data_IF_535830669392
#
_entry.id   IF_535830669392
#
_cell.length_a   1.000
_cell.length_b   1.000
_cell.length_c   1.000
_cell.angle_alpha   90.00
_cell.angle_beta   90.00
_cell.angle_gamma   90.00
#
_symmetry.space_group_name_H-M   'P 1'
#
loop_
_entity.id
_entity.type
_entity.pdbx_description
1 polymer ?
#
# COMPACT_ATOMS: atom_id res chain seq x y z
N UNK A 1 -13.76 16.66 -79.45
CA UNK A 1 -14.46 16.45 -78.15
C UNK A 1 -16.09 15.89 -78.74
N UNK A 2 -15.93 14.76 -77.69
CA UNK A 2 -17.16 13.99 -77.57
C UNK A 2 -17.97 14.32 -76.16
N UNK A 3 -18.78 14.85 -76.23
CA UNK A 3 -19.55 16.04 -75.43
C UNK A 3 -19.61 14.42 -74.29
N UNK A 4 -19.00 15.03 -72.55
CA UNK A 4 -18.85 14.55 -71.88
C UNK A 4 -20.80 13.77 -71.50
N UNK A 5 -21.74 14.53 -71.93
CA UNK A 5 -23.20 14.35 -71.93
C UNK A 5 -23.33 12.94 -72.67
N UNK A 6 -22.91 12.53 -73.65
CA UNK A 6 -22.83 11.38 -74.56
C UNK A 6 -22.49 10.25 -73.57
N UNK A 7 -21.89 10.20 -73.14
CA UNK A 7 -21.09 8.70 -72.51
C UNK A 7 -22.28 8.99 -71.49
N UNK A 8 -22.15 9.77 -70.81
CA UNK A 8 -22.93 9.14 -69.53
C UNK A 8 -24.08 8.67 -69.89
N UNK A 9 -25.27 9.03 -70.89
CA UNK A 9 -26.25 8.45 -71.81
C UNK A 9 -25.63 6.72 -71.81
N UNK A 10 -24.81 6.67 -72.43
CA UNK A 10 -24.21 5.39 -73.16
C UNK A 10 -23.79 4.21 -71.69
N UNK A 11 -22.95 4.89 -70.80
CA UNK A 11 -23.26 4.07 -69.71
C UNK A 11 -24.76 4.01 -68.77
N UNK A 12 -25.62 4.51 -68.84
CA UNK A 12 -27.01 4.39 -68.64
C UNK A 12 -27.70 3.17 -69.34
N UNK A 13 -27.42 3.49 -70.38
CA UNK A 13 -28.00 2.04 -71.58
C UNK A 13 -27.28 1.03 -71.54
N UNK A 14 -25.72 1.03 -71.01
CA UNK A 14 -25.16 -0.07 -70.40
C UNK A 14 -25.47 -0.92 -69.14
N UNK A 15 -25.63 -0.25 -68.22
CA UNK A 15 -26.64 -0.60 -67.04
C UNK A 15 -27.66 -0.52 -66.98
N UNK A 16 -28.58 -0.02 -67.97
CA UNK A 16 -30.27 -0.87 -68.04
C UNK A 16 -30.12 -1.72 -68.74
N UNK A 17 -29.12 -2.53 -69.43
CA UNK A 17 -28.98 -3.24 -70.14
C UNK A 17 -29.34 -3.12 -71.41
N UNK A 18 -29.91 -2.33 -72.53
CA UNK A 18 -30.28 -1.92 -73.37
C UNK A 18 -29.09 -1.13 -74.64
N UNK A 19 -28.21 -1.32 -73.99
CA UNK A 19 -27.08 -1.15 -74.59
C UNK A 19 -26.94 -1.88 -76.17
N UNK A 20 -26.83 -1.56 -76.87
CA UNK A 20 -26.12 -2.37 -78.28
C UNK A 20 -24.84 -2.52 -78.09
N UNK A 21 -24.15 -3.40 -79.55
CA UNK A 21 -23.10 -3.99 -79.86
C UNK A 21 -22.08 -3.01 -79.65
N UNK A 22 -22.53 -2.12 -81.08
CA UNK A 22 -21.20 -0.85 -80.70
C UNK A 22 -21.73 0.22 -79.74
N UNK A 23 -22.66 0.08 -78.70
CA UNK A 23 -22.57 1.58 -77.99
C UNK A 23 -21.71 0.50 -76.79
N UNK A 24 -21.25 -0.66 -76.67
CA UNK A 24 -20.90 -1.60 -75.84
C UNK A 24 -19.30 -1.30 -76.34
N UNK A 25 -18.94 -1.21 -77.33
CA UNK A 25 -17.29 -1.04 -78.19
C UNK A 25 -16.99 0.29 -77.87
N UNK A 26 -17.71 1.42 -77.91
CA UNK A 26 -17.45 2.83 -77.62
C UNK A 26 -17.05 2.87 -76.18
N UNK A 27 -18.10 2.40 -75.37
CA UNK A 27 -17.90 2.40 -73.76
C UNK A 27 -16.44 1.68 -73.55
N UNK A 28 -16.34 0.53 -73.88
CA UNK A 28 -15.11 -0.16 -73.69
C UNK A 28 -13.63 0.77 -74.45
N UNK A 29 -13.82 1.38 -75.23
CA UNK A 29 -12.68 2.03 -75.70
C UNK A 29 -12.72 3.18 -75.18
N UNK A 30 -13.77 3.62 -74.54
CA UNK A 30 -13.55 5.12 -73.10
C UNK A 30 -12.96 4.59 -72.08
N UNK A 31 -13.19 3.46 -71.59
CA UNK A 31 -12.72 2.83 -70.68
C UNK A 31 -11.41 2.70 -70.55
N UNK A 32 -10.51 1.96 -71.62
CA UNK A 32 -9.74 1.48 -71.55
C UNK A 32 -8.52 3.29 -72.05
N UNK A 33 -8.85 4.31 -72.72
CA UNK A 33 -8.58 5.90 -72.50
C UNK A 33 -8.21 6.22 -71.11
N UNK A 34 -8.24 6.10 -70.01
CA UNK A 34 -7.78 6.32 -69.12
C UNK A 34 -8.12 5.75 -67.61
N UNK A 35 -7.09 5.65 -66.36
CA UNK A 35 -7.58 5.41 -65.32
C UNK A 35 -8.81 6.13 -64.45
N UNK A 36 -8.81 7.65 -64.72
CA UNK A 36 -10.03 8.08 -64.81
C UNK A 36 -11.63 7.60 -65.15
N UNK A 37 -11.29 7.77 -66.37
CA UNK A 37 -12.66 6.91 -66.74
C UNK A 37 -13.28 5.96 -66.28
N UNK A 38 -12.36 4.46 -65.68
CA UNK A 38 -12.74 3.38 -65.17
C UNK A 38 -13.02 3.71 -63.49
N UNK A 39 -12.72 5.17 -63.14
CA UNK A 39 -12.93 5.13 -61.76
C UNK A 39 -14.42 6.24 -61.97
N UNK A 40 -14.31 7.24 -62.76
CA UNK A 40 -15.80 7.28 -63.19
C UNK A 40 -16.83 6.55 -63.33
N UNK A 41 -16.55 5.76 -63.68
CA UNK A 41 -17.90 4.21 -64.38
C UNK A 41 -17.90 3.73 -63.30
N UNK A 42 -17.08 3.28 -62.35
CA UNK A 42 -17.33 2.69 -61.05
C UNK A 42 -17.80 3.39 -60.27
N UNK A 43 -17.66 4.81 -60.28
CA UNK A 43 -18.59 5.82 -58.96
C UNK A 43 -20.07 5.71 -59.64
N UNK A 44 -20.17 5.81 -60.79
CA UNK A 44 -21.54 5.66 -61.32
C UNK A 44 -22.07 4.34 -61.78
N UNK A 45 -21.89 2.85 -61.51
CA UNK A 45 -22.33 2.13 -61.44
C UNK A 45 -22.85 1.74 -59.76
N UNK A 46 -21.61 2.30 -58.98
CA UNK A 46 -22.49 2.40 -57.21
C UNK A 46 -23.09 3.06 -57.00
N UNK A 47 -23.52 4.57 -57.76
CA UNK A 47 -24.96 5.35 -57.47
C UNK A 47 -25.81 4.22 -58.61
N UNK A 48 -26.08 3.60 -59.40
CA UNK A 48 -27.23 2.96 -60.27
C UNK A 48 -27.64 2.41 -59.22
N UNK A 49 -26.59 1.36 -58.73
CA UNK A 49 -26.92 0.27 -57.90
C UNK A 49 -27.79 0.67 -56.83
N UNK A 50 -27.40 1.34 -55.88
CA UNK A 50 -28.15 2.13 -54.34
C UNK A 50 -29.14 2.82 -54.94
N UNK A 51 -29.31 3.10 -56.18
CA UNK A 51 -30.73 4.11 -56.59
C UNK A 51 -32.21 3.06 -56.47
N UNK A 52 -31.81 2.12 -56.68
CA UNK A 52 -33.02 1.00 -56.99
C UNK A 52 -33.87 0.98 -57.84
N UNK A 53 -33.06 1.19 -59.25
CA UNK A 53 -33.67 1.23 -60.86
C UNK A 53 -33.37 -0.08 -61.22
N UNK A 54 -34.49 -1.35 -61.10
CA UNK A 54 -34.78 -2.41 -61.80
C UNK A 54 -34.44 -2.31 -63.36
N UNK A 55 -33.44 -3.21 -63.67
CA UNK A 55 -32.29 -3.21 -64.98
C UNK A 55 -33.22 -4.38 -65.97
N UNK A 56 -34.37 -4.18 -65.73
CA UNK A 56 -35.41 -4.73 -66.76
C UNK A 56 -36.07 -3.54 -67.17
N UNK A 57 -36.02 -3.79 -68.74
CA UNK A 57 -36.60 -2.64 -69.49
C UNK A 57 -38.11 -2.68 -70.03
N UNK A 58 -38.76 -3.03 -69.07
CA UNK A 58 -40.03 -3.02 -69.93
C UNK A 58 -41.43 -1.77 -69.83
N UNK A 59 -40.64 -1.41 -68.22
CA UNK A 59 -41.56 -0.15 -67.72
C UNK A 59 -41.39 1.36 -67.10
N UNK A 60 -40.04 1.74 -67.55
CA UNK A 60 -39.67 2.96 -67.79
C UNK A 60 -39.34 3.81 -68.47
N UNK A 61 -39.74 5.05 -68.91
CA UNK A 61 -39.72 6.13 -69.79
C UNK A 61 -38.08 6.13 -69.03
N UNK A 62 -36.61 6.13 -70.31
CA UNK A 62 -35.60 6.66 -70.65
C UNK A 62 -35.60 8.23 -70.35
N UNK A 63 -35.87 9.09 -70.77
CA UNK A 63 -36.23 10.39 -69.39
C UNK A 63 -36.11 10.65 -68.43
N UNK A 64 -37.45 9.82 -67.70
CA UNK A 64 -37.24 9.84 -66.33
C UNK A 64 -36.32 9.30 -65.68
N UNK A 65 -35.57 8.10 -66.18
CA UNK A 65 -34.37 7.62 -65.29
C UNK A 65 -33.29 8.66 -65.42
N UNK A 66 -32.91 9.48 -66.51
CA UNK A 66 -31.89 10.27 -67.12
C UNK A 66 -31.89 11.11 -66.01
N UNK A 67 -33.38 11.80 -65.92
CA UNK A 67 -33.36 12.96 -64.69
C UNK A 67 -33.28 12.85 -63.32
N UNK A 68 -33.27 11.52 -62.84
CA UNK A 68 -33.58 11.27 -61.69
C UNK A 68 -31.71 10.66 -61.78
N UNK A 69 -31.31 9.93 -62.28
CA UNK A 69 -29.64 10.19 -62.17
C UNK A 69 -29.06 11.38 -62.20
N UNK A 70 -29.24 12.33 -63.09
CA UNK A 70 -28.81 14.06 -63.63
C UNK A 70 -29.11 14.60 -61.63
N UNK A 71 -30.33 14.36 -61.46
CA UNK A 71 -30.56 15.04 -59.98
C UNK A 71 -29.51 14.06 -58.80
N UNK A 72 -29.86 12.79 -58.44
CA UNK A 72 -28.63 12.40 -58.35
C UNK A 72 -26.97 12.75 -57.95
N UNK A 73 -26.48 12.49 -59.27
CA UNK A 73 -25.24 13.36 -59.78
C UNK A 73 -24.52 14.87 -58.54
N UNK A 74 -25.79 15.94 -59.43
CA UNK A 74 -25.58 16.99 -58.68
C UNK A 74 -25.61 17.07 -57.71
N UNK A 75 -26.71 16.14 -56.57
CA UNK A 75 -26.25 16.32 -55.43
C UNK A 75 -25.39 15.26 -55.15
N UNK A 76 -24.76 14.18 -55.42
CA UNK A 76 -23.32 14.02 -54.98
C UNK A 76 -21.91 14.82 -55.05
N UNK A 77 -22.09 15.67 -56.66
CA UNK A 77 -21.36 16.84 -56.34
C UNK A 77 -21.04 18.11 -55.25
N UNK A 78 -22.16 18.23 -55.07
CA UNK A 78 -22.56 19.07 -53.88
C UNK A 78 -22.02 18.74 -52.29
N UNK A 79 -21.94 17.53 -52.24
CA UNK A 79 -21.24 16.89 -50.90
C UNK A 79 -20.09 16.86 -51.12
N UNK A 80 -19.20 16.67 -51.79
CA UNK A 80 -18.01 16.75 -51.72
C UNK A 80 -17.25 18.04 -51.74
N UNK A 81 -18.05 19.50 -51.87
CA UNK A 81 -17.19 20.68 -51.61
C UNK A 81 -17.27 20.59 -50.01
N UNK A 82 -17.45 19.57 -48.63
CA UNK A 82 -17.14 19.88 -47.28
C UNK A 82 -15.93 19.15 -46.93
N UNK A 83 -14.94 18.50 -48.07
CA UNK A 83 -13.63 18.09 -47.79
C UNK A 83 -12.91 18.95 -47.01
N UNK A 84 -13.20 19.44 -45.49
CA UNK A 84 -11.88 20.34 -45.01
C UNK A 84 -11.10 19.72 -45.38
N UNK A 85 -10.00 19.90 -46.09
CA UNK A 85 -8.86 19.32 -45.85
C UNK A 85 -8.18 19.35 -44.42
N UNK A 86 -8.08 18.49 -43.67
CA UNK A 86 -7.44 18.39 -42.11
C UNK A 86 -6.31 18.18 -42.26
N UNK A 87 -5.87 17.46 -43.60
CA UNK A 87 -4.14 17.10 -43.45
C UNK A 87 -3.37 18.07 -42.59
N UNK A 88 -2.91 19.18 -43.24
CA UNK A 88 -2.00 20.27 -42.60
C UNK A 88 -2.41 20.84 -40.84
N UNK A 89 -3.55 20.38 -40.03
CA UNK A 89 -3.72 20.37 -38.70
C UNK A 89 -3.55 19.14 -37.87
N UNK A 90 -3.36 18.02 -38.80
CA UNK A 90 -2.92 16.91 -38.07
C UNK A 90 -1.75 16.93 -37.85
N UNK A 91 -0.39 17.54 -38.37
CA UNK A 91 0.94 17.72 -37.93
C UNK A 91 0.57 18.21 -36.78
N UNK A 92 -0.71 19.13 -36.68
CA UNK A 92 -0.13 20.24 -35.31
C UNK A 92 -0.78 19.91 -34.15
N UNK A 93 -1.95 18.48 -34.13
CA UNK A 93 -3.10 17.96 -33.64
C UNK A 93 -1.89 16.79 -32.93
N UNK A 94 -1.04 16.14 -33.46
CA UNK A 94 -0.57 15.37 -32.74
C UNK A 94 0.65 15.79 -31.72
N UNK A 95 1.01 16.91 -31.94
CA UNK A 95 2.20 17.95 -30.91
C UNK A 95 1.34 18.46 -30.17
N UNK A 96 -0.17 18.66 -30.28
CA UNK A 96 -1.03 19.12 -29.04
C UNK A 96 -1.05 17.69 -28.34
N UNK A 97 -1.40 17.10 -28.74
CA UNK A 97 -1.77 15.11 -28.23
C UNK A 97 -0.39 14.84 -27.04
N UNK A 98 0.81 15.48 -27.81
CA UNK A 98 2.09 15.01 -26.89
C UNK A 98 2.02 15.62 -25.85
N UNK A 99 1.97 17.20 -25.99
CA UNK A 99 2.08 18.63 -25.05
C UNK A 99 1.11 17.96 -23.60
N UNK A 100 -0.23 17.54 -24.21
CA UNK A 100 -1.23 17.18 -23.16
C UNK A 100 -1.15 16.09 -22.75
N UNK A 101 -0.70 14.60 -23.66
CA UNK A 101 -0.50 13.36 -22.80
C UNK A 101 0.85 13.44 -22.01
N UNK A 102 1.82 13.86 -22.09
CA UNK A 102 2.82 13.64 -21.15
C UNK A 102 2.71 14.46 -19.80
N UNK A 103 1.94 15.84 -19.48
CA UNK A 103 2.10 15.93 -17.92
C UNK A 103 0.68 15.59 -17.99
N UNK A 104 -0.21 14.72 -18.42
CA UNK A 104 -1.40 13.84 -17.96
C UNK A 104 -0.72 12.57 -17.69
N UNK A 105 -0.26 12.01 -18.00
CA UNK A 105 0.67 10.69 -17.71
C UNK A 105 1.54 10.81 -16.88
N UNK A 106 2.01 11.58 -16.37
CA UNK A 106 2.72 12.32 -15.19
C UNK A 106 2.30 12.48 -14.19
N UNK A 107 1.04 12.95 -14.27
CA UNK A 107 0.06 13.73 -13.44
C UNK A 107 -0.70 11.95 -12.65
N UNK A 108 -0.98 11.51 -13.87
CA UNK A 108 -1.81 9.57 -13.59
C UNK A 108 -0.96 8.85 -12.88
N UNK A 109 0.41 8.80 -13.50
CA UNK A 109 1.56 8.27 -12.88
C UNK A 109 1.77 8.33 -11.91
N UNK A 110 2.03 9.69 -10.88
CA UNK A 110 1.76 10.56 -10.01
C UNK A 110 1.03 10.04 -8.70
N UNK A 111 0.03 10.04 -9.13
CA UNK A 111 -1.49 9.72 -8.31
C UNK A 111 -1.93 8.49 -8.46
N UNK A 112 -1.17 7.24 -9.34
CA UNK A 112 -1.87 5.58 -9.14
C UNK A 112 -0.55 4.77 -9.01
N UNK A 113 0.63 5.64 -8.05
CA UNK A 113 1.64 4.61 -7.16
C UNK A 113 0.50 4.19 -5.73
N UNK A 114 0.29 3.14 -5.62
CA UNK A 114 -0.64 2.49 -4.93
C UNK A 114 0.13 2.89 -3.49
N UNK A 115 -0.30 3.35 -2.67
CA UNK A 115 0.13 4.06 -1.74
C UNK A 115 0.72 2.25 -0.88
N UNK A 116 1.89 1.87 -1.51
CA UNK A 116 2.37 0.43 -0.68
C UNK A 116 2.25 0.81 0.71
N UNK A 117 0.93 -0.15 1.04
CA UNK A 117 0.93 -0.34 2.33
C UNK A 117 1.62 -1.17 2.80
N UNK A 118 2.84 -1.72 2.41
CA UNK A 118 3.65 -2.75 2.78
C UNK A 118 3.75 -2.59 4.41
N UNK A 119 3.42 -3.00 5.24
CA UNK A 119 3.37 -3.45 6.84
C UNK A 119 5.05 -4.05 7.05
N UNK A 120 6.26 -3.30 7.50
CA UNK A 120 7.12 -4.07 8.02
C UNK A 120 7.06 -4.65 9.22
N UNK A 121 7.40 -5.88 9.73
CA UNK A 121 7.82 -6.03 10.65
C UNK A 121 9.08 -6.54 11.15
N UNK A 122 9.53 -6.29 12.69
CA UNK A 122 10.63 -6.37 12.90
C UNK A 122 10.61 -7.30 14.44
N UNK A 123 11.12 -8.14 14.63
CA UNK A 123 11.20 -9.51 15.56
C UNK A 123 12.29 -9.41 16.40
N UNK A 124 12.51 -9.34 17.38
CA UNK A 124 13.75 -9.24 18.13
C UNK A 124 13.65 -11.32 18.86
N UNK A 125 14.87 -11.99 18.56
CA UNK A 125 14.75 -13.16 19.37
C UNK A 125 15.05 -13.09 21.09
N UNK A 126 14.89 -14.37 21.54
CA UNK A 126 14.92 -14.34 22.72
C UNK A 126 16.91 -14.32 23.21
N UNK A 127 16.96 -13.43 24.36
CA UNK A 127 18.85 -13.09 24.45
C UNK A 127 18.98 -11.78 23.87
N UNK A 128 18.80 -11.64 22.55
CA UNK A 128 18.81 -10.12 21.81
C UNK A 128 17.84 -8.74 22.19
N UNK A 129 18.85 -8.00 21.29
CA UNK A 129 18.63 -6.57 21.59
C UNK A 129 18.35 -5.43 20.11
N UNK A 130 17.30 -5.27 19.87
CA UNK A 130 17.59 -4.57 18.18
C UNK A 130 17.42 -2.84 18.87
N UNK A 131 17.90 -2.55 17.87
CA UNK A 131 17.81 -1.04 17.59
C UNK A 131 17.40 -0.19 16.14
N UNK A 132 16.55 0.51 16.17
CA UNK A 132 15.62 0.58 14.71
C UNK A 132 15.62 2.49 14.90
N UNK A 133 15.56 3.20 13.41
CA UNK A 133 15.29 4.58 13.06
C UNK A 133 14.08 4.01 12.48
N UNK A 134 12.97 4.91 12.74
CA UNK A 134 11.53 5.04 12.22
C UNK A 134 12.08 6.00 11.08
N UNK A 135 10.72 5.90 10.00
CA UNK A 135 10.72 7.21 8.56
C UNK A 135 10.39 8.43 9.16
N UNK A 136 10.00 8.43 10.64
CA UNK A 136 9.98 9.92 10.90
C UNK A 136 10.99 10.12 11.69
N UNK A 137 12.32 9.37 11.94
CA UNK A 137 13.27 9.45 12.83
C UNK A 137 13.25 9.50 13.95
N UNK A 138 12.24 8.66 14.45
CA UNK A 138 11.96 8.26 16.16
C UNK A 138 12.67 7.08 16.00
N UNK A 139 13.80 6.48 17.05
CA UNK A 139 14.10 6.12 17.70
C UNK A 139 13.61 5.09 17.86
N UNK A 140 13.63 3.27 18.13
CA UNK A 140 12.97 2.40 19.12
C UNK A 140 14.18 1.31 19.65
N UNK A 141 14.02 0.62 20.61
CA UNK A 141 14.87 -0.41 20.78
C UNK A 141 13.78 -0.96 21.21
N UNK A 142 13.88 -2.23 20.81
CA UNK A 142 13.05 -3.95 20.97
C UNK A 142 14.35 -4.41 22.29
N UNK A 143 13.01 -4.88 22.89
CA UNK A 143 13.70 -6.15 24.03
C UNK A 143 13.75 -7.28 23.47
N UNK A 144 13.87 -8.44 24.00
CA UNK A 144 13.99 -9.73 23.39
C UNK A 144 13.00 -10.02 23.64
N UNK A 145 12.16 -10.92 22.38
CA UNK A 145 11.09 -11.84 22.24
C UNK A 145 9.86 -10.89 22.12
N UNK A 146 10.46 -9.31 21.27
CA UNK A 146 9.37 -8.13 20.81
C UNK A 146 9.40 -8.34 19.35
N UNK A 147 8.22 -7.69 19.14
CA UNK A 147 8.01 -7.98 17.78
C UNK A 147 7.12 -5.77 17.72
N UNK A 148 7.57 -5.46 16.47
CA UNK A 148 7.01 -4.10 16.64
C UNK A 148 7.00 -4.43 14.16
N UNK A 149 5.12 -4.17 14.38
CA UNK A 149 4.71 -3.18 12.75
C UNK A 149 4.39 -2.36 12.94
N UNK A 150 4.67 -1.54 11.86
CA UNK A 150 4.85 -0.79 11.68
C UNK A 150 4.33 -0.22 9.41
N UNK A 151 3.82 0.60 9.43
CA UNK A 151 3.56 1.41 7.92
C UNK A 151 5.17 1.89 7.27
N UNK A 152 5.47 1.02 6.30
CA UNK A 152 7.06 1.43 5.91
C UNK A 152 7.60 2.49 5.17
N UNK A 153 6.24 3.94 5.23
CA UNK A 153 6.38 5.21 4.85
C UNK A 153 5.63 6.26 5.84
N UNK A 154 4.79 5.97 7.15
CA UNK A 154 3.83 6.61 7.95
C UNK A 154 3.14 7.42 6.63
N UNK A 155 2.65 7.70 5.74
CA UNK A 155 1.47 8.08 5.13
C UNK A 155 0.20 8.05 5.69
N UNK A 156 0.01 7.02 5.77
CA UNK A 156 -1.56 7.23 6.93
C UNK A 156 -1.25 7.38 8.26
N UNK A 157 -0.26 8.27 8.94
CA UNK A 157 -0.08 8.25 10.09
C UNK A 157 1.55 7.53 11.04
N UNK A 158 1.61 7.96 12.10
CA UNK A 158 2.67 7.26 12.92
C UNK A 158 2.27 6.40 13.68
N UNK A 159 1.83 4.90 13.22
CA UNK A 159 1.23 4.22 13.82
C UNK A 159 1.93 2.70 14.17
N UNK A 160 2.12 2.10 15.34
CA UNK A 160 3.45 1.28 15.43
C UNK A 160 2.56 0.68 15.86
N UNK A 161 2.24 -1.07 15.95
CA UNK A 161 2.02 -2.18 16.94
C UNK A 161 2.72 -2.95 17.39
N UNK A 162 3.27 -2.92 19.15
CA UNK A 162 3.74 -3.84 19.55
C UNK A 162 3.05 -4.76 20.52
N UNK A 163 4.17 -5.80 20.30
CA UNK A 163 3.94 -6.81 20.87
C UNK A 163 5.15 -7.53 21.82
N UNK A 164 5.02 -7.42 22.85
CA UNK A 164 6.62 -7.23 23.84
C UNK A 164 6.96 -5.92 24.60
N UNK A 165 8.17 -5.86 24.80
CA UNK A 165 8.55 -4.62 25.52
C UNK A 165 9.37 -3.56 23.92
N UNK A 166 9.25 -2.30 24.28
CA UNK A 166 9.81 -1.41 23.29
C UNK A 166 10.13 -0.13 24.15
N UNK A 167 11.61 0.38 23.95
CA UNK A 167 11.53 1.45 24.63
C UNK A 167 11.69 2.69 23.11
N UNK A 168 10.86 3.69 23.28
CA UNK A 168 10.78 4.54 22.14
C UNK A 168 11.65 6.24 22.62
N UNK A 169 11.92 6.86 21.96
CA UNK A 169 12.61 8.03 21.98
C UNK A 169 11.96 8.97 20.25
N UNK A 170 10.70 9.28 20.19
CA UNK A 170 9.93 9.80 19.35
C UNK A 170 10.35 11.15 18.92
N UNK A 171 10.54 11.54 17.81
CA UNK A 171 10.63 12.69 17.28
C UNK A 171 9.59 13.82 17.20
N UNK A 172 9.85 15.04 18.28
CA UNK A 172 8.95 16.24 18.13
C UNK A 172 7.88 16.67 16.64
N UNK A 173 6.41 16.23 16.83
CA UNK A 173 5.95 16.50 15.59
C UNK A 173 4.71 16.89 16.51
N UNK A 174 3.90 18.23 16.77
CA UNK A 174 2.83 18.04 17.14
C UNK A 174 1.38 18.02 16.80
N UNK A 175 1.73 17.98 15.00
CA UNK A 175 0.40 18.20 14.21
C UNK A 175 0.42 16.55 13.81
N UNK A 176 1.21 16.00 13.98
CA UNK A 176 1.07 14.46 13.59
C UNK A 176 1.48 13.24 14.77
N UNK A 177 0.56 13.14 15.48
CA UNK A 177 0.94 12.10 16.66
C UNK A 177 1.66 10.65 16.28
N UNK A 178 2.40 10.52 17.12
CA UNK A 178 2.70 8.89 17.39
C UNK A 178 1.73 8.29 18.45
N UNK A 179 1.45 7.37 17.46
CA UNK A 179 0.62 5.68 18.15
C UNK A 179 1.25 4.56 18.26
N UNK A 180 1.46 4.06 19.53
CA UNK A 180 1.87 2.67 19.83
C UNK A 180 0.34 2.03 20.02
N UNK A 181 0.23 0.58 19.34
CA UNK A 181 -1.16 0.40 19.48
C UNK A 181 -0.05 -1.06 20.56
N UNK A 182 -1.11 -1.64 21.22
CA UNK A 182 -1.05 -2.92 21.90
C UNK A 182 -2.36 -3.64 22.08
N UNK A 183 -2.58 -5.32 22.78
CA UNK A 183 -3.93 -5.45 22.61
C UNK A 183 -4.46 -4.86 23.56
N UNK A 184 -4.33 -4.12 24.53
CA UNK A 184 -5.02 -3.86 25.51
C UNK A 184 -5.05 -2.26 25.27
N UNK A 185 -4.15 -1.48 25.53
CA UNK A 185 -3.92 -0.08 25.33
C UNK A 185 -3.89 0.58 24.02
N UNK A 186 -3.59 1.64 23.79
CA UNK A 186 -3.74 2.76 23.07
C UNK A 186 -2.79 4.21 23.28
N UNK A 187 -1.81 4.22 22.67
CA UNK A 187 -0.40 5.21 23.24
C UNK A 187 -0.10 5.88 22.36
N UNK A 188 -1.04 7.50 22.80
CA UNK A 188 -0.53 8.80 21.73
C UNK A 188 0.34 9.82 22.43
N UNK A 189 1.49 10.25 21.21
CA UNK A 189 2.67 11.05 21.71
C UNK A 189 2.94 11.89 20.60
N UNK A 190 3.51 13.17 21.23
CA UNK A 190 3.68 14.20 20.32
C UNK A 190 4.96 14.79 20.23
N UNK A 191 6.14 14.24 20.85
CA UNK A 191 7.35 13.86 21.13
C UNK A 191 7.92 13.53 22.25
N UNK A 192 8.42 12.24 22.50
CA UNK A 192 8.38 11.73 24.11
C UNK A 192 9.48 10.41 24.33
N UNK A 193 9.82 10.48 24.96
CA UNK A 193 10.58 9.40 25.71
C UNK A 193 10.08 8.57 26.65
N UNK A 194 9.84 7.17 26.46
CA UNK A 194 8.71 6.27 27.23
C UNK A 194 9.33 4.98 27.24
N UNK A 195 8.92 3.80 28.15
CA UNK A 195 8.63 2.36 27.78
C UNK A 195 7.39 1.75 27.71
N UNK A 196 7.56 0.87 26.76
CA UNK A 196 6.31 -0.13 26.96
C UNK A 196 6.54 -0.95 26.89
N UNK A 197 5.33 -2.12 28.09
CA UNK A 197 5.86 -3.08 28.08
C UNK A 197 4.60 -3.95 27.78
N UNK A 198 4.59 -4.87 27.31
CA UNK A 198 2.77 -5.59 26.40
C UNK A 198 3.34 -7.20 26.13
N UNK A 199 3.75 -7.76 26.59
CA UNK A 199 4.28 -8.90 26.72
C UNK A 199 2.84 -10.20 27.06
N UNK A 200 2.10 -10.85 25.55
CA UNK A 200 1.58 -11.54 25.70
C UNK A 200 0.92 -12.22 26.51
N UNK A 201 1.99 -13.08 27.28
CA UNK A 201 1.87 -14.09 28.63
C UNK A 201 1.92 -13.21 30.17
N UNK A 202 2.03 -11.89 30.22
CA UNK A 202 1.96 -11.57 31.94
C UNK A 202 0.79 -10.78 31.78
N UNK A 203 0.05 -10.37 33.15
CA UNK A 203 -0.76 -10.08 33.53
C UNK A 203 -1.34 -8.77 33.21
N UNK A 204 -0.23 -8.01 33.09
CA UNK A 204 -0.19 -6.62 32.80
C UNK A 204 0.54 -5.93 31.26
N UNK A 205 -0.25 -4.47 31.21
CA UNK A 205 0.91 -3.69 30.29
C UNK A 205 0.79 -2.47 31.11
N UNK A 206 2.31 -1.93 30.83
CA UNK A 206 2.30 -0.72 31.99
C UNK A 206 3.24 -0.08 30.60
N UNK A 207 3.39 1.05 31.02
CA UNK A 207 3.99 2.38 30.16
C UNK A 207 4.70 3.42 31.46
N UNK A 208 5.59 3.30 31.05
CA UNK A 208 6.61 4.21 31.70
C UNK A 208 7.01 5.92 31.33
N UNK A 209 6.83 6.94 31.85
CA UNK A 209 7.32 8.00 31.04
C UNK A 209 8.84 8.51 31.71
N UNK A 210 9.63 8.89 30.73
CA UNK A 210 10.70 9.50 30.62
C UNK A 210 10.57 11.13 30.97
N UNK A 211 10.48 11.40 29.36
CA UNK A 211 10.55 12.95 29.03
C UNK A 211 9.12 13.01 28.24
N UNK A 212 8.51 14.36 28.35
CA UNK A 212 6.93 14.78 27.62
C UNK A 212 5.71 14.09 28.55
N UNK A 213 4.69 13.89 27.38
CA UNK A 213 3.42 13.54 27.78
C UNK A 213 3.23 12.39 26.76
N UNK A 214 2.63 11.41 27.48
CA UNK A 214 1.80 10.26 27.13
C UNK A 214 0.01 10.23 27.51
N UNK A 215 -0.43 10.30 26.47
CA UNK A 215 -2.12 10.04 27.01
C UNK A 215 -2.07 8.57 26.30
N UNK A 216 -2.36 7.84 27.46
CA UNK A 216 -3.20 6.63 27.26
C UNK A 216 -4.75 6.09 27.50
N UNK A 217 -5.22 5.13 26.70
CA UNK A 217 -6.57 4.89 26.68
C UNK A 217 -6.51 3.31 26.43
N UNK A 218 -7.67 2.87 26.92
CA UNK A 218 -8.19 1.49 26.28
C UNK A 218 -9.90 2.00 26.54
N UNK A 219 -10.77 0.84 25.86
CA UNK A 219 -11.87 0.81 25.78
C UNK A 219 -13.00 1.96 26.47
N UNK A 220 -12.63 1.63 27.92
CA UNK A 220 -13.39 2.56 29.35
C UNK A 220 -12.43 3.45 29.86
N UNK A 221 -11.15 3.94 29.77
CA UNK A 221 -10.92 4.60 30.72
C UNK A 221 -9.44 5.72 29.70
N UNK A 222 -9.39 6.88 30.13
CA UNK A 222 -8.46 7.45 29.45
C UNK A 222 -7.73 8.12 30.55
N UNK A 223 -5.92 8.58 30.47
CA UNK A 223 -5.12 8.79 31.37
C UNK A 223 -4.06 9.84 30.02
N UNK A 224 -3.52 10.59 31.36
CA UNK A 224 -2.45 11.42 30.94
C UNK A 224 -1.32 11.33 31.63
N UNK A 225 -0.18 10.47 31.52
CA UNK A 225 0.78 10.54 32.27
C UNK A 225 2.25 11.77 31.82
N UNK A 226 2.63 11.74 33.01
CA UNK A 226 3.67 13.32 33.16
C UNK A 226 4.74 11.91 33.66
N UNK A 227 6.42 13.10 33.22
CA UNK A 227 7.67 12.48 33.59
C UNK A 227 7.60 11.79 35.06
N UNK A 228 8.69 10.76 35.13
CA UNK A 228 8.73 9.81 36.71
C UNK A 228 6.99 8.93 36.89
N UNK A 229 6.13 9.12 36.23
CA UNK A 229 4.80 8.31 36.21
C UNK A 229 5.20 6.62 35.28
N UNK A 230 4.61 5.60 35.61
CA UNK A 230 4.56 4.52 35.23
C UNK A 230 2.83 4.14 35.70
N UNK A 231 2.23 3.90 34.64
CA UNK A 231 1.15 2.98 34.09
C UNK A 231 1.07 1.65 34.28
N UNK A 232 -0.10 0.99 34.95
CA UNK A 232 0.17 -0.39 34.94
C UNK A 232 -1.56 -0.83 34.65
N UNK A 233 -1.81 -1.46 33.32
CA UNK A 233 -2.99 -2.11 32.87
C UNK A 233 -2.85 -2.90 33.80
N UNK A 234 -3.77 -3.46 34.39
CA UNK A 234 -4.30 -4.91 34.81
C UNK A 234 -5.35 -6.10 33.91
N UNK A 235 -5.08 -6.61 33.17
CA UNK A 235 -5.89 -7.69 32.65
C UNK A 235 -6.99 -8.29 32.87
N UNK A 236 -6.59 -8.41 34.25
CA UNK A 236 -7.91 -9.49 34.50
C UNK A 236 -8.73 -8.40 35.22
N UNK A 237 -8.27 -7.18 35.33
CA UNK A 237 -9.74 -6.49 36.06
C UNK A 237 -9.87 -5.30 35.24
N UNK A 238 -9.32 -5.03 34.15
CA UNK A 238 -9.36 -3.57 32.99
C UNK A 238 -9.41 -2.69 33.82
N UNK A 239 -7.96 -2.20 34.81
CA UNK A 239 -8.33 -1.19 35.69
C UNK A 239 -6.95 -0.73 34.73
N UNK A 240 -6.62 0.42 35.11
CA UNK A 240 -5.45 1.73 35.16
C UNK A 240 -5.11 1.97 36.81
N UNK A 241 -3.69 1.89 36.76
CA UNK A 241 -3.11 2.15 37.83
C UNK A 241 -2.04 3.11 37.89
N UNK A 242 -2.20 4.19 38.00
CA UNK A 242 -0.51 4.92 38.06
C UNK A 242 0.48 5.40 38.87
N UNK A 243 1.69 5.07 39.30
CA UNK A 243 2.43 4.90 40.10
C UNK A 243 3.47 6.10 39.93
N UNK A 244 3.69 6.61 40.80
CA UNK A 244 4.71 7.65 41.11
C UNK A 244 6.17 7.19 41.29
N UNK A 245 7.44 7.00 40.10
CA UNK A 245 8.72 6.58 40.20
C UNK A 245 9.82 7.23 40.63
N UNK A 246 10.16 6.61 42.01
CA UNK A 246 11.46 7.10 42.22
C UNK A 246 12.80 7.08 41.60
N UNK A 247 12.89 6.12 40.56
CA UNK A 247 13.27 5.77 39.59
C UNK A 247 13.36 4.42 38.63
N UNK A 248 13.05 5.30 36.96
CA UNK A 248 12.86 4.27 35.87
C UNK A 248 14.20 3.72 35.57
N UNK A 249 14.56 3.50 35.95
CA UNK A 249 16.22 2.16 35.67
C UNK A 249 15.90 0.69 35.64
N UNK A 250 14.38 0.09 36.37
CA UNK A 250 14.57 -1.31 36.33
C UNK A 250 13.97 -1.21 35.12
N UNK A 251 12.90 -0.10 34.21
CA UNK A 251 11.82 0.18 32.89
C UNK A 251 12.60 0.09 32.12
N UNK A 252 14.48 0.82 32.21
CA UNK A 252 14.88 1.68 30.59
C UNK A 252 15.66 1.02 30.69
N UNK A 253 16.59 1.15 31.72
CA UNK A 253 18.53 0.45 31.47
C UNK A 253 18.44 -0.43 30.79
N UNK A 254 17.76 -1.45 30.33
CA UNK A 254 17.32 -2.81 29.60
C UNK A 254 17.96 -2.29 28.35
N UNK A 255 17.75 -1.19 27.54
CA UNK A 255 18.20 -0.57 26.21
C UNK A 255 19.69 -0.71 26.42
N UNK A 256 20.26 -0.61 27.81
CA UNK A 256 21.24 0.05 27.49
C UNK A 256 22.68 -1.08 28.08
N UNK A 257 21.65 -2.67 28.23
CA UNK A 257 22.64 -3.85 28.40
C UNK A 257 22.22 -3.73 29.95
N UNK A 258 21.73 -2.83 31.07
CA UNK A 258 21.59 -3.02 32.63
C UNK A 258 20.12 -3.75 32.39
N UNK A 259 20.20 -5.21 33.03
CA UNK A 259 19.58 -5.95 33.71
C UNK A 259 19.37 -5.40 35.06
N UNK A 260 18.47 -4.17 35.41
CA UNK A 260 17.94 -3.60 36.95
C UNK A 260 16.60 -4.08 37.48
N UNK A 261 16.78 -4.33 38.75
CA UNK A 261 15.66 -4.67 39.63
C UNK A 261 15.64 -4.64 40.63
N UNK A 262 14.44 -4.12 41.35
CA UNK A 262 14.03 -3.95 42.88
C UNK A 262 13.22 -4.37 43.85
N UNK A 263 13.45 -5.02 44.22
CA UNK A 263 12.55 -5.92 45.27
C UNK A 263 11.71 -6.76 44.56
N UNK A 264 11.82 -6.90 43.56
CA UNK A 264 11.42 -8.14 42.42
C UNK A 264 11.05 -9.16 42.92
N UNK A 265 10.19 -10.28 43.16
CA UNK A 265 9.94 -11.79 43.70
C UNK A 265 10.46 -12.70 42.59
N UNK A 266 10.80 -13.65 42.57
CA UNK A 266 11.40 -14.81 41.55
C UNK A 266 10.20 -14.97 40.37
N UNK A 267 8.95 -15.07 41.14
CA UNK A 267 8.13 -15.05 40.39
C UNK A 267 7.71 -14.27 39.21
N UNK A 268 8.31 -12.47 39.48
CA UNK A 268 8.55 -11.80 38.20
C UNK A 268 9.77 -11.29 37.79
N UNK A 269 10.62 -12.00 38.41
CA UNK A 269 11.97 -11.90 38.13
C UNK A 269 12.35 -13.37 36.80
N UNK A 270 11.66 -14.46 37.02
CA UNK A 270 12.30 -15.37 36.11
C UNK A 270 11.79 -15.27 35.07
N UNK A 271 10.47 -14.99 34.40
CA UNK A 271 10.13 -14.65 32.86
C UNK A 271 10.79 -13.47 32.25
N UNK A 272 11.71 -12.48 33.17
CA UNK A 272 12.72 -11.67 32.18
C UNK A 272 13.72 -12.15 32.30
N UNK A 273 14.85 -13.03 33.17
CA UNK A 273 15.75 -13.73 32.88
C UNK A 273 15.75 -14.74 31.84
N UNK A 274 14.96 -15.65 32.06
CA UNK A 274 14.45 -16.63 31.06
C UNK A 274 14.58 -15.70 29.33
N UNK A 275 13.79 -14.40 29.34
CA UNK A 275 13.56 -13.86 28.22
C UNK A 275 15.31 -13.06 27.61
N UNK A 276 15.87 -12.93 28.27
CA UNK A 276 17.42 -11.64 28.76
C UNK A 276 18.62 -12.87 28.01
N UNK A 277 18.26 -14.38 28.78
CA UNK A 277 19.21 -14.98 28.46
C UNK A 277 18.88 -16.11 27.46
N UNK A 278 17.83 -16.38 27.03
CA UNK A 278 16.89 -17.34 26.02
C UNK A 278 17.58 -18.62 27.07
N UNK A 279 16.81 -18.60 28.19
CA UNK A 279 16.93 -20.41 28.96
C UNK A 279 15.73 -20.48 29.71
N UNK A 280 15.12 -22.01 29.89
CA UNK A 280 14.14 -22.66 30.71
C UNK A 280 14.74 -22.28 32.11
N UNK A 281 13.93 -21.84 32.92
CA UNK A 281 14.25 -21.49 34.46
C UNK A 281 12.60 -22.14 35.05
N UNK A 282 12.68 -22.91 35.82
CA UNK A 282 11.78 -23.73 36.67
C UNK A 282 11.93 -23.92 37.97
N UNK A 283 10.98 -23.75 39.02
CA UNK A 283 10.31 -23.86 40.34
C UNK A 283 10.28 -24.78 40.76
N UNK A 284 11.06 -25.80 41.18
CA UNK A 284 11.31 -26.74 41.98
C UNK A 284 10.01 -27.04 43.66
N UNK A 285 9.83 -25.88 44.16
CA UNK A 285 8.70 -25.98 44.80
C UNK A 285 8.47 -24.46 44.67
N UNK A 286 7.17 -23.60 45.32
CA UNK A 286 6.29 -22.86 45.40
C UNK A 286 7.04 -21.80 46.22
N UNK A 287 7.90 -21.86 47.08
CA UNK A 287 7.71 -21.05 48.15
C UNK A 287 9.37 -20.18 47.98
N UNK A 288 9.58 -20.50 46.93
CA UNK A 288 10.65 -19.95 46.86
C UNK A 288 10.31 -19.13 45.73
N UNK A 289 9.21 -18.89 44.79
CA UNK A 289 8.82 -18.17 44.25
C UNK A 289 8.33 -16.43 44.32
N UNK A 290 8.04 -16.38 46.31
CA UNK A 290 7.83 -15.23 47.02
C UNK A 290 8.92 -15.03 47.03
N UNK A 291 10.22 -15.24 47.36
CA UNK A 291 11.80 -14.57 47.41
C UNK A 291 12.05 -13.68 46.60
N UNK A 292 12.52 -11.75 47.10
CA UNK A 292 12.26 -11.08 46.47
C UNK A 292 14.18 -10.17 46.57
N UNK A 293 14.43 -9.87 45.57
CA UNK A 293 15.74 -9.75 45.19
C UNK A 293 15.86 -8.00 44.67
N UNK A 294 16.95 -7.75 44.92
CA UNK A 294 17.70 -6.59 44.47
C UNK A 294 18.89 -6.46 43.80
N UNK A 295 19.02 -6.05 42.31
CA UNK A 295 20.24 -6.16 41.96
C UNK A 295 20.01 -5.58 40.15
N UNK A 296 21.27 -5.33 40.02
CA UNK A 296 21.81 -5.46 38.50
C UNK A 296 23.11 -6.18 38.04
N UNK A 297 22.37 -6.87 36.63
CA UNK A 297 23.39 -7.91 35.87
C UNK A 297 23.26 -6.96 34.87
N UNK A 298 24.42 -6.74 33.86
CA UNK A 298 25.14 -6.15 32.81
C UNK A 298 25.85 -7.16 31.92
N UNK A 299 26.71 -7.90 32.16
CA UNK A 299 27.63 -8.57 31.38
C UNK A 299 27.71 -10.16 31.30
N UNK A 300 27.00 -10.19 32.63
CA UNK A 300 27.08 -11.31 33.14
C UNK A 300 26.42 -12.47 32.23
N UNK A 301 27.14 -13.56 32.44
CA UNK A 301 26.57 -14.68 31.63
C UNK A 301 25.71 -15.08 32.82
N UNK A 302 24.73 -16.51 31.96
CA UNK A 302 23.28 -16.75 33.07
C UNK A 302 24.02 -17.61 33.83
N UNK A 303 25.30 -18.06 33.92
CA UNK A 303 25.86 -18.93 35.39
C UNK A 303 26.01 -17.80 36.26
N UNK A 304 26.73 -16.86 36.26
CA UNK A 304 27.38 -16.08 37.21
C UNK A 304 26.15 -15.12 37.20
N UNK A 305 25.32 -14.98 36.66
CA UNK A 305 23.68 -14.49 37.50
C UNK A 305 22.94 -15.04 38.10
N UNK A 306 23.23 -16.44 38.29
CA UNK A 306 22.80 -18.04 39.37
C UNK A 306 23.49 -18.08 40.18
N UNK A 307 24.70 -17.40 39.92
CA UNK A 307 25.40 -17.69 41.01
C UNK A 307 25.08 -16.68 42.51
N UNK A 308 25.08 -15.55 41.90
CA UNK A 308 24.50 -14.32 42.77
C UNK A 308 22.99 -14.30 43.25
N UNK A 309 22.13 -15.16 42.68
CA UNK A 309 20.98 -16.02 43.34
C UNK A 309 21.51 -16.39 44.43
N UNK A 310 22.06 -17.82 44.15
CA UNK A 310 22.53 -18.85 44.78
C UNK A 310 23.40 -18.32 46.17
N UNK A 311 24.30 -17.81 46.14
CA UNK A 311 24.83 -16.94 47.30
C UNK A 311 23.86 -16.21 48.67
N UNK A 312 22.99 -15.90 47.49
CA UNK A 312 21.90 -15.40 49.02
C UNK A 312 21.46 -15.77 49.57
N UNK A 313 21.53 -17.67 49.55
CA UNK A 313 21.69 -18.10 51.22
C UNK A 313 19.99 -18.34 51.02
N UNK A 314 18.96 -18.23 50.33
CA UNK A 314 17.62 -18.13 50.07
C UNK A 314 17.12 -19.50 49.23
N UNK A 315 18.17 -19.38 48.24
CA UNK A 315 17.55 -20.00 47.42
C UNK A 315 18.88 -21.31 46.77
N UNK A 316 19.05 -22.71 46.03
CA UNK A 316 19.71 -22.63 45.68
C UNK A 316 19.24 -22.92 43.97
N UNK A 317 20.12 -22.67 43.27
CA UNK A 317 19.95 -22.72 41.13
C UNK A 317 20.77 -23.79 41.12
N UNK A 318 20.62 -24.98 40.64
CA UNK A 318 21.25 -26.41 39.88
C UNK A 318 20.92 -25.87 38.22
N UNK A 319 21.61 -26.13 37.29
CA UNK A 319 21.18 -26.33 35.87
C UNK A 319 21.47 -27.90 35.91
N UNK A 320 20.57 -28.65 34.88
CA UNK A 320 19.86 -29.89 34.91
C UNK A 320 19.37 -29.81 33.72
N UNK A 321 19.46 -30.94 32.45
CA UNK A 321 19.00 -31.01 30.97
C UNK A 321 18.52 -29.93 30.63
N UNK A 322 19.96 -28.84 30.21
CA UNK A 322 19.40 -27.40 29.70
C UNK A 322 18.67 -26.45 30.60
N UNK A 323 17.94 -27.06 31.54
CA UNK A 323 17.32 -25.83 32.18
C UNK A 323 18.00 -25.67 33.87
N UNK A 324 17.47 -24.59 34.51
CA UNK A 324 17.62 -23.90 36.01
C UNK A 324 16.51 -24.58 36.32
N UNK A 325 17.04 -24.91 37.79
CA UNK A 325 16.07 -25.69 38.59
C UNK A 325 16.77 -24.53 39.63
N UNK A 326 15.30 -23.62 40.40
CA UNK A 326 15.54 -22.95 41.78
C UNK A 326 14.50 -23.70 42.92
N UNK A 327 15.42 -23.93 43.69
CA UNK A 327 14.63 -24.59 45.14
C UNK A 327 15.20 -23.59 46.05
N UNK A 328 14.54 -23.75 47.11
CA UNK A 328 14.65 -23.20 48.63
C UNK A 328 15.52 -23.44 48.96
N UNK A 329 16.39 -23.09 49.91
CA UNK A 329 17.92 -23.43 50.64
C UNK A 329 16.82 -23.73 51.89
N UNK A 330 16.42 -25.24 52.37
CA UNK A 330 15.68 -25.43 53.77
C UNK A 330 17.20 -24.91 54.68
N UNK A 331 16.63 -24.09 55.58
CA UNK A 331 17.92 -24.34 57.26
C UNK A 331 17.19 -25.17 57.92
#
# INVERSE_FOLDING_TARGET
MENQSDINILIIRLLSGEADVDEKKIIAAWLSHSDENKKLFADLREIWLSSGIPGNADSYHLEEAILKFREKISKSKQQQKLRINFMPYLKYAAIAILILALPFSYYMGTRNIPADNSMTTITCAFGDKSSIVLPDSSRVWLNSGSKLTFNSDFKNGRKVLLEGEAFFSVSKDKNNPFSVKTTDIDIEVLGTEFNVKAYAEENTVSTTLIEGSVKISSKNQQTLLKPDQKLVFDRGNKKMRIQELTDPAPDTEWKDGRFVFRNESLAELVPKLERWFDVDIVFADEQVKNRRFTGVLQRESILEAISYFDHSQFVICRVQDNKIIIKSQNN
#
